data_IF_014377729076
#
_entry.id   IF_014377729076
#
_cell.length_a   1.000
_cell.length_b   1.000
_cell.length_c   1.000
_cell.angle_alpha   90.00
_cell.angle_beta   90.00
_cell.angle_gamma   90.00
#
_symmetry.space_group_name_H-M   'P 1'
#
loop_
_entity.id
_entity.type
_entity.pdbx_description
1 polymer ?
#
# COMPACT_ATOMS: atom_id res chain seq x y z
N UNK A 1 4.70 -26.55 -0.94
CA UNK A 1 4.96 -24.80 -1.47
C UNK A 1 3.82 -24.74 -2.48
N UNK A 2 3.01 -24.42 -2.20
CA UNK A 2 1.74 -24.03 -3.46
C UNK A 2 2.05 -22.21 -4.31
N UNK A 3 2.94 -22.49 -4.75
CA UNK A 3 2.86 -20.99 -5.27
C UNK A 3 2.15 -20.91 -6.87
N UNK A 4 0.97 -20.56 -6.88
CA UNK A 4 -0.28 -20.23 -7.95
C UNK A 4 0.44 -19.19 -8.77
N UNK A 5 0.45 -19.78 -9.93
CA UNK A 5 1.47 -18.48 -10.93
C UNK A 5 -0.18 -18.20 -11.94
N UNK A 6 -0.27 -16.94 -11.69
CA UNK A 6 -1.44 -15.86 -12.08
C UNK A 6 -0.31 -15.32 -13.54
N UNK A 7 -0.89 -14.83 -14.33
CA UNK A 7 -0.72 -13.71 -15.62
C UNK A 7 -0.05 -12.33 -14.75
N UNK A 8 -0.18 -12.37 -13.76
CA UNK A 8 0.18 -11.03 -13.04
C UNK A 8 1.68 -11.68 -11.89
N UNK A 9 2.09 -12.91 -12.23
CA UNK A 9 3.15 -13.70 -11.21
C UNK A 9 2.94 -14.67 -10.35
N UNK A 10 3.63 -14.72 -9.40
CA UNK A 10 3.74 -16.02 -8.14
C UNK A 10 3.83 -15.18 -7.29
N UNK A 11 1.87 -16.18 -7.09
CA UNK A 11 1.28 -15.57 -5.30
C UNK A 11 1.15 -16.69 -5.28
N UNK A 12 1.86 -16.72 -3.74
CA UNK A 12 1.97 -17.44 -2.30
C UNK A 12 0.76 -17.23 -0.91
N UNK A 13 -0.07 -17.91 -0.84
CA UNK A 13 -0.98 -18.07 -0.24
C UNK A 13 -0.86 -17.11 1.32
N UNK A 14 -1.49 -16.55 2.02
CA UNK A 14 -1.22 -16.08 3.25
C UNK A 14 -0.36 -17.51 4.32
N UNK A 15 -1.23 -18.91 4.39
CA UNK A 15 -1.13 -20.13 4.79
C UNK A 15 0.20 -20.65 4.07
N UNK A 16 0.94 -20.56 2.66
CA UNK A 16 2.02 -21.04 2.95
C UNK A 16 3.61 -19.96 3.48
N UNK A 17 2.81 -18.67 3.91
CA UNK A 17 3.96 -17.74 4.52
C UNK A 17 3.87 -17.68 6.26
N UNK A 18 2.56 -17.75 5.85
CA UNK A 18 2.52 -17.78 7.90
C UNK A 18 3.29 -18.68 8.68
N UNK A 19 3.95 -19.95 8.39
CA UNK A 19 4.82 -20.58 9.02
C UNK A 19 6.36 -19.97 8.96
N UNK A 20 6.94 -19.27 7.82
CA UNK A 20 8.13 -18.43 7.80
C UNK A 20 7.85 -17.03 9.13
N UNK A 21 6.49 -16.55 8.86
CA UNK A 21 6.84 -15.54 9.43
C UNK A 21 6.59 -15.89 11.14
N UNK A 22 5.85 -16.52 11.41
CA UNK A 22 5.87 -17.26 12.64
C UNK A 22 7.09 -17.60 13.29
N UNK A 23 8.23 -18.60 12.69
CA UNK A 23 9.90 -18.84 13.25
C UNK A 23 10.38 -17.07 13.46
N UNK A 24 10.15 -16.01 12.36
CA UNK A 24 10.95 -14.98 12.71
C UNK A 24 10.27 -13.79 13.71
N UNK A 25 8.38 -14.35 13.79
CA UNK A 25 8.05 -13.43 14.86
C UNK A 25 7.19 -14.42 15.96
N UNK A 26 7.93 -15.43 16.36
CA UNK A 26 7.31 -16.14 17.57
C UNK A 26 6.29 -15.98 18.60
N UNK A 27 5.19 -16.28 18.58
CA UNK A 27 4.20 -15.88 20.02
C UNK A 27 4.96 -16.31 21.34
N UNK A 28 5.79 -17.23 21.43
CA UNK A 28 6.89 -17.48 22.64
C UNK A 28 7.63 -16.24 22.87
N UNK A 29 8.21 -15.63 22.43
CA UNK A 29 8.89 -13.81 22.30
C UNK A 29 7.78 -12.82 23.19
N UNK A 30 6.15 -13.25 22.58
CA UNK A 30 5.35 -12.05 22.84
C UNK A 30 4.42 -11.72 21.50
N UNK A 31 4.82 -12.16 20.57
CA UNK A 31 4.63 -11.51 18.86
C UNK A 31 3.51 -11.98 19.13
N UNK A 32 1.89 -10.80 18.35
CA UNK A 32 1.17 -11.87 17.55
C UNK A 32 0.37 -10.50 17.00
N UNK A 33 -0.62 -10.98 16.26
CA UNK A 33 -1.02 -10.15 15.20
C UNK A 33 -2.89 -9.54 15.81
N UNK A 34 -2.50 -8.17 16.06
CA UNK A 34 -3.74 -7.73 16.48
C UNK A 34 -4.70 -6.73 15.33
N UNK A 35 -5.89 -6.99 15.30
CA UNK A 35 -6.69 -6.73 14.13
C UNK A 35 -8.11 -5.39 14.81
N UNK A 36 -7.65 -4.39 13.80
CA UNK A 36 -8.58 -3.01 14.32
C UNK A 36 -9.39 -3.20 13.23
N UNK A 37 -11.45 -3.09 13.46
CA UNK A 37 -11.67 -2.35 12.36
C UNK A 37 -12.08 -1.31 12.66
N UNK A 38 -12.40 -0.26 11.98
CA UNK A 38 -12.92 1.32 12.09
C UNK A 38 -13.71 1.56 11.12
N UNK A 39 -14.17 2.90 11.41
CA UNK A 39 -15.39 3.19 9.85
C UNK A 39 -13.91 4.51 9.42
N UNK A 40 -14.15 5.18 8.04
CA UNK A 40 -13.61 5.85 7.59
C UNK A 40 -13.75 7.47 8.45
N UNK A 41 -14.29 7.92 9.09
CA UNK A 41 -14.21 8.74 9.57
C UNK A 41 -13.75 8.76 10.67
N UNK A 42 -13.46 7.63 11.34
CA UNK A 42 -12.53 7.54 13.03
C UNK A 42 -10.91 7.68 12.15
N UNK A 43 -10.57 7.69 11.38
CA UNK A 43 -9.20 8.11 10.26
C UNK A 43 -9.04 9.85 10.26
N UNK A 44 -10.12 10.50 9.79
CA UNK A 44 -10.69 11.46 9.93
C UNK A 44 -11.25 12.20 11.28
N UNK A 45 -10.43 12.59 11.92
CA UNK A 45 -11.49 13.08 13.13
C UNK A 45 -11.72 14.55 13.64
N UNK A 46 -11.23 15.21 12.17
CA UNK A 46 -11.69 16.76 12.09
C UNK A 46 -12.88 16.86 11.09
N UNK A 47 -12.76 15.84 9.90
CA UNK A 47 -13.86 15.87 8.80
C UNK A 47 -14.81 15.30 9.97
N UNK A 48 -14.93 13.71 10.73
CA UNK A 48 -16.06 14.17 11.51
C UNK A 48 -16.96 15.07 12.53
N UNK A 49 -15.60 15.76 13.16
CA UNK A 49 -16.37 16.87 13.71
C UNK A 49 -16.83 18.01 13.03
N UNK A 50 -16.72 17.95 11.46
CA UNK A 50 -17.53 19.14 10.59
C UNK A 50 -18.84 18.33 10.36
N UNK A 51 -18.76 17.45 10.24
CA UNK A 51 -19.60 16.94 9.73
C UNK A 51 -21.02 16.56 11.18
N UNK A 52 -20.53 16.30 11.99
CA UNK A 52 -21.20 16.65 13.78
C UNK A 52 -22.05 18.12 13.81
N UNK A 53 -20.37 19.02 13.58
CA UNK A 53 -21.53 20.55 13.91
C UNK A 53 -22.67 20.47 12.68
N UNK A 54 -22.39 20.35 11.70
CA UNK A 54 -23.61 20.56 10.35
C UNK A 54 -24.51 20.02 10.77
N UNK A 55 -24.80 18.44 11.62
CA UNK A 55 -25.83 18.03 11.79
C UNK A 55 -26.40 18.88 13.05
N UNK A 56 -25.72 18.98 13.86
CA UNK A 56 -26.16 19.87 15.28
C UNK A 56 -27.07 21.29 15.40
N UNK A 57 -26.12 21.84 13.93
CA UNK A 57 -26.79 23.15 13.40
C UNK A 57 -28.15 22.69 12.41
N UNK A 58 -28.35 21.91 12.18
CA UNK A 58 -29.93 21.80 11.15
C UNK A 58 -28.86 21.96 9.67
N UNK A 59 -27.86 22.50 9.63
CA UNK A 59 -27.76 22.45 8.17
C UNK A 59 -27.45 21.14 7.48
N UNK A 60 -27.72 21.22 6.00
CA UNK A 60 -27.16 20.05 4.76
C UNK A 60 -25.77 20.03 4.97
N UNK A 61 -25.03 18.93 4.28
CA UNK A 61 -23.65 18.39 4.46
C UNK A 61 -23.74 19.43 3.08
N UNK A 62 -24.04 19.16 2.17
CA UNK A 62 -24.19 19.98 1.02
C UNK A 62 -24.03 21.24 1.11
N UNK A 63 -25.03 21.92 2.09
CA UNK A 63 -25.21 23.66 2.23
C UNK A 63 -23.82 24.58 3.00
N UNK A 64 -23.07 23.36 3.62
CA UNK A 64 -22.33 22.98 4.50
C UNK A 64 -20.55 23.20 3.52
N UNK A 65 -20.32 23.06 2.31
CA UNK A 65 -19.52 22.70 1.69
C UNK A 65 -18.65 21.18 1.79
N UNK A 66 -19.67 20.21 2.54
CA UNK A 66 -18.96 19.46 3.09
C UNK A 66 -18.70 17.60 1.87
N UNK A 67 -17.69 16.80 1.74
CA UNK A 67 -18.49 15.51 1.06
C UNK A 67 -19.63 14.76 1.42
N UNK A 68 -19.94 14.23 0.64
CA UNK A 68 -20.91 13.03 0.94
C UNK A 68 -20.31 12.56 1.81
N UNK A 69 -21.12 11.95 3.17
CA UNK A 69 -20.95 11.09 3.88
C UNK A 69 -20.40 10.34 3.28
N UNK A 70 -19.42 9.39 3.97
CA UNK A 70 -19.11 8.22 3.46
C UNK A 70 -20.13 6.79 3.62
N UNK A 71 -20.19 5.58 2.51
CA UNK A 71 -20.76 4.48 3.01
C UNK A 71 -21.11 3.93 4.45
N UNK A 72 -21.59 3.88 4.97
CA UNK A 72 -21.83 3.32 6.31
C UNK A 72 -21.31 1.91 6.45
N UNK A 73 -21.05 1.15 5.30
CA UNK A 73 -20.43 -0.13 4.78
C UNK A 73 -19.51 -0.36 4.91
N UNK A 74 -18.37 0.89 4.77
CA UNK A 74 -17.64 1.18 4.24
C UNK A 74 -16.47 1.28 5.57
N UNK A 75 -15.49 0.15 5.60
CA UNK A 75 -14.74 -0.10 7.04
C UNK A 75 -13.07 -0.17 6.55
N UNK A 76 -12.42 0.25 7.41
CA UNK A 76 -10.81 0.29 7.21
C UNK A 76 -10.85 -0.83 8.07
N UNK A 77 -10.10 -1.97 7.59
CA UNK A 77 -9.18 -3.08 8.86
C UNK A 77 -7.79 -2.77 8.68
N UNK A 78 -7.39 -2.97 10.08
CA UNK A 78 -5.86 -2.88 10.41
C UNK A 78 -5.28 -3.97 11.13
N UNK A 79 -4.21 -4.43 10.71
CA UNK A 79 -3.50 -5.69 10.82
C UNK A 79 -1.94 -5.08 12.18
N UNK A 80 -1.71 -5.05 12.84
CA UNK A 80 -0.69 -4.70 13.79
C UNK A 80 -0.16 -5.68 14.15
N UNK A 81 1.60 -5.54 14.04
CA UNK A 81 2.30 -6.63 14.54
C UNK A 81 2.69 -5.69 15.24
N UNK A 82 2.50 -6.77 16.91
CA UNK A 82 2.48 -6.26 18.05
C UNK A 82 3.38 -6.81 19.10
N UNK A 83 4.19 -6.87 19.91
CA UNK A 83 5.44 -7.49 21.08
C UNK A 83 4.65 -6.90 22.26
N UNK A 84 4.49 -8.13 23.20
CA UNK A 84 3.78 -7.59 24.59
C UNK A 84 3.01 -6.48 24.66
N UNK A 85 1.88 -6.00 24.07
CA UNK A 85 0.85 -5.81 23.19
C UNK A 85 1.21 -4.27 23.04
N UNK A 86 2.66 -3.99 22.50
CA UNK A 86 3.11 -2.79 21.85
C UNK A 86 2.89 -3.19 20.57
N UNK A 87 2.13 -2.22 19.75
CA UNK A 87 2.01 -2.06 18.04
C UNK A 87 3.45 -1.46 18.03
N UNK A 88 4.08 -2.59 16.69
CA UNK A 88 5.18 -2.11 16.08
C UNK A 88 5.20 -1.52 14.97
N UNK A 89 4.70 -2.04 13.99
CA UNK A 89 4.06 -1.53 12.58
C UNK A 89 2.42 -2.25 12.35
N UNK A 90 2.71 -1.34 11.54
CA UNK A 90 0.97 -1.74 10.69
C UNK A 90 0.48 -2.20 9.17
N UNK A 91 -0.57 -2.48 8.58
CA UNK A 91 -1.01 -2.90 7.40
C UNK A 91 -2.48 -2.64 7.24
N UNK A 92 -2.91 -1.90 6.39
CA UNK A 92 -4.77 -2.05 6.35
C UNK A 92 -5.03 -2.10 4.69
N UNK A 93 -6.35 -2.13 5.05
CA UNK A 93 -7.12 -2.69 4.10
C UNK A 93 -8.44 -1.76 4.01
N UNK A 94 -9.06 -1.41 2.73
CA UNK A 94 -10.44 -0.76 2.76
C UNK A 94 -11.31 -1.30 1.96
N UNK A 95 -12.51 -2.23 2.48
CA UNK A 95 -13.73 -2.73 2.17
C UNK A 95 -15.06 -2.15 2.53
N UNK A 96 -15.70 -2.66 1.04
CA UNK A 96 -17.48 -2.23 1.48
C UNK A 96 -17.81 -3.65 2.24
N UNK A 97 -18.75 -3.64 3.36
CA UNK A 97 -18.87 -4.66 3.69
C UNK A 97 -20.77 -4.83 3.29
N UNK A 98 -21.26 -5.90 2.57
CA UNK A 98 -22.22 -6.08 2.52
C UNK A 98 -22.78 -7.18 2.92
N UNK A 99 -21.88 -8.21 2.90
CA UNK A 99 -22.00 -9.52 3.68
C UNK A 99 -21.20 -9.84 4.79
N UNK A 100 -21.31 -10.54 5.98
CA UNK A 100 -20.70 -11.48 6.91
C UNK A 100 -19.36 -11.73 6.47
N UNK A 101 -19.06 -12.57 5.31
CA UNK A 101 -17.92 -12.86 4.37
C UNK A 101 -16.99 -11.82 3.97
N UNK A 102 -17.44 -10.58 3.81
CA UNK A 102 -16.57 -9.85 3.19
C UNK A 102 -15.47 -9.06 4.53
N UNK A 103 -16.43 -9.19 5.93
CA UNK A 103 -15.47 -8.50 7.27
C UNK A 103 -14.23 -9.69 7.00
N UNK A 104 -14.39 -11.15 7.11
CA UNK A 104 -13.73 -11.80 6.80
C UNK A 104 -12.55 -11.82 6.46
N UNK A 105 -12.98 -11.75 4.56
CA UNK A 105 -11.95 -11.16 3.39
C UNK A 105 -11.03 -9.80 4.03
N UNK A 106 -11.54 -8.91 4.56
CA UNK A 106 -10.87 -7.69 4.91
C UNK A 106 -9.87 -8.01 5.91
N UNK A 107 -10.39 -8.72 6.80
CA UNK A 107 -9.37 -9.39 7.86
C UNK A 107 -8.16 -9.90 7.30
N UNK A 108 -8.42 -10.69 6.55
CA UNK A 108 -7.46 -12.11 5.80
C UNK A 108 -6.64 -10.94 4.50
N UNK A 109 -6.65 -9.67 3.95
CA UNK A 109 -6.29 -9.39 3.52
C UNK A 109 -5.46 -7.77 4.21
N UNK A 110 -6.01 -7.91 5.36
CA UNK A 110 -4.72 -7.20 6.20
C UNK A 110 -3.88 -7.77 6.80
N UNK A 111 -4.49 -9.02 6.92
CA UNK A 111 -2.71 -9.78 7.76
C UNK A 111 -2.23 -9.94 6.20
N UNK A 112 -2.76 -10.48 4.96
CA UNK A 112 -1.96 -10.91 4.15
C UNK A 112 -0.54 -9.46 4.07
N UNK A 113 -1.20 -8.09 3.37
CA UNK A 113 -0.58 -7.03 3.23
C UNK A 113 0.65 -6.87 4.71
N UNK A 114 0.68 -6.91 6.02
CA UNK A 114 1.10 -7.26 7.10
C UNK A 114 2.48 -7.77 6.70
N UNK A 115 1.82 -9.45 6.60
CA UNK A 115 3.08 -10.50 6.24
C UNK A 115 3.85 -10.31 4.79
N UNK A 116 3.52 -9.35 4.23
CA UNK A 116 4.06 -8.98 2.89
C UNK A 116 5.02 -7.58 3.16
N UNK A 117 4.20 -6.93 3.74
CA UNK A 117 5.19 -4.96 4.38
C UNK A 117 6.56 -6.11 4.92
N UNK A 118 6.38 -7.16 5.85
CA UNK A 118 7.78 -7.56 6.20
C UNK A 118 8.70 -8.04 5.77
N UNK A 119 8.28 -8.18 4.57
CA UNK A 119 9.12 -8.56 3.67
C UNK A 119 9.30 -10.32 3.73
N UNK A 120 8.13 -11.39 4.41
CA UNK A 120 7.50 -12.61 3.66
C UNK A 120 6.78 -12.81 2.56
N UNK A 121 7.74 -12.74 1.26
CA UNK A 121 7.09 -12.99 -0.07
C UNK A 121 6.12 -12.86 -0.21
N UNK A 122 6.08 -12.51 -1.30
CA UNK A 122 4.55 -12.14 -2.16
C UNK A 122 4.05 -11.09 -2.53
N UNK A 123 4.00 -10.77 -4.03
CA UNK A 123 3.36 -9.68 -4.57
C UNK A 123 2.39 -8.55 -3.39
N UNK A 124 2.83 -7.79 -3.33
CA UNK A 124 2.19 -6.43 -2.33
C UNK A 124 0.42 -6.49 -2.53
N UNK A 125 0.47 -6.72 -3.79
CA UNK A 125 -0.74 -6.65 -4.59
C UNK A 125 -1.36 -8.32 -4.41
N UNK A 126 -2.72 -7.97 -3.80
CA UNK A 126 -3.84 -8.96 -3.61
C UNK A 126 -4.26 -9.19 -5.05
N UNK A 127 -4.73 -10.43 -5.66
CA UNK A 127 -5.72 -10.72 -6.81
C UNK A 127 -6.36 -9.44 -7.08
N UNK A 128 -7.28 -9.01 -6.02
CA UNK A 128 -8.22 -8.08 -6.00
C UNK A 128 -7.92 -6.37 -6.27
N UNK A 129 -6.76 -6.31 -5.49
CA UNK A 129 -5.67 -5.18 -6.22
C UNK A 129 -5.54 -5.13 -7.55
N UNK A 130 -4.43 -6.44 -7.92
CA UNK A 130 -4.50 -6.41 -9.69
C UNK A 130 -5.74 -6.41 -10.42
N UNK A 131 -6.79 -6.94 -10.37
CA UNK A 131 -8.18 -6.13 -10.94
C UNK A 131 -8.62 -4.98 -10.94
N UNK A 132 -8.36 -4.27 -9.86
CA UNK A 132 -8.83 -2.88 -9.60
C UNK A 132 -7.59 -2.15 -10.04
N UNK A 133 -6.53 -2.12 -10.53
CA UNK A 133 -5.25 -1.85 -11.45
C UNK A 133 -6.22 -1.09 -12.92
N UNK A 134 -6.01 -0.29 -13.08
CA UNK A 134 -6.66 0.15 -14.33
C UNK A 134 -5.59 -0.54 -15.70
N UNK A 135 -6.26 -1.33 -16.55
CA UNK A 135 -5.16 -1.83 -17.47
C UNK A 135 -3.97 -0.67 -17.88
N UNK A 136 -3.01 -0.65 -17.48
CA UNK A 136 -1.94 -0.12 -17.88
C UNK A 136 -0.73 -0.03 -18.84
N UNK A 137 -0.90 0.02 -20.00
CA UNK A 137 -0.21 -0.36 -20.65
C UNK A 137 1.56 -0.63 -20.72
N UNK A 138 2.12 -1.93 -20.69
CA UNK A 138 3.05 -2.07 -20.61
C UNK A 138 4.04 -1.30 -20.39
N UNK A 139 4.96 -0.55 -19.96
CA UNK A 139 6.07 0.04 -20.21
C UNK A 139 7.08 -0.78 -20.17
N UNK A 140 7.19 -0.62 -21.77
CA UNK A 140 8.34 -1.36 -22.45
C UNK A 140 9.23 -0.81 -21.84
N UNK A 141 10.26 -1.61 -20.95
CA UNK A 141 11.78 -0.78 -20.61
C UNK A 141 12.16 -1.25 -21.46
N UNK A 142 12.88 -0.65 -23.22
CA UNK A 142 13.69 -0.47 -23.27
C UNK A 142 15.01 -0.39 -22.88
N UNK A 143 15.72 -1.64 -22.84
CA UNK A 143 17.13 -1.79 -22.90
C UNK A 143 17.47 -0.60 -22.69
N UNK A 144 18.98 0.29 -22.06
CA UNK A 144 19.43 0.87 -22.28
C UNK A 144 20.29 0.19 -24.11
N UNK A 145 20.14 0.90 -24.91
CA UNK A 145 21.11 1.10 -26.25
C UNK A 145 22.61 0.94 -25.36
N UNK A 146 23.38 0.16 -25.89
CA UNK A 146 24.37 0.01 -25.45
C UNK A 146 25.53 1.17 -26.37
N UNK A 147 26.13 1.87 -25.51
CA UNK A 147 26.75 3.00 -25.98
C UNK A 147 27.49 2.70 -27.21
N UNK A 148 27.36 3.34 -28.69
CA UNK A 148 28.24 3.63 -29.43
C UNK A 148 29.71 4.36 -29.40
N UNK A 149 30.80 3.68 -29.51
CA UNK A 149 31.95 4.12 -29.15
C UNK A 149 32.48 5.04 -30.05
N UNK A 150 31.66 6.10 -31.49
CA UNK A 150 32.14 6.56 -32.12
C UNK A 150 31.96 8.11 -31.53
N UNK A 151 31.44 8.54 -30.19
CA UNK A 151 31.58 9.96 -29.72
C UNK A 151 33.11 10.45 -29.62
N UNK A 152 33.55 11.27 -30.19
CA UNK A 152 35.10 11.70 -29.84
C UNK A 152 35.03 12.77 -28.61
N UNK A 153 35.67 12.28 -27.29
CA UNK A 153 35.88 13.35 -26.41
C UNK A 153 36.49 14.52 -26.61
N UNK A 154 35.45 15.27 -25.98
CA UNK A 154 35.95 16.97 -26.38
C UNK A 154 36.95 17.03 -25.19
N UNK A 155 38.14 16.99 -25.61
CA UNK A 155 39.28 17.47 -24.98
C UNK A 155 40.41 18.11 -25.94
N UNK A 156 40.08 19.02 -26.92
CA UNK A 156 41.20 19.74 -27.72
C UNK A 156 40.50 21.20 -27.81
N UNK A 157 40.04 21.91 -27.08
CA UNK A 157 39.75 23.29 -27.09
C UNK A 157 40.51 24.44 -25.87
N UNK A 158 41.13 24.18 -25.62
CA UNK A 158 41.28 25.07 -24.52
C UNK A 158 42.86 25.20 -25.17
N UNK A 159 43.20 25.56 -26.33
CA UNK A 159 44.94 26.46 -26.24
C UNK A 159 44.77 26.84 -27.41
N UNK A 160 44.17 28.54 -27.73
CA UNK A 160 44.22 29.02 -28.62
C UNK A 160 43.24 30.72 -28.04
N UNK A 161 44.00 31.48 -26.97
CA UNK A 161 43.74 32.62 -27.20
C UNK A 161 44.16 33.27 -25.69
N UNK A 162 45.69 33.71 -26.16
CA UNK A 162 46.29 34.13 -25.32
C UNK A 162 47.54 34.87 -25.88
N UNK A 163 47.20 35.63 -27.36
CA UNK A 163 47.71 36.36 -27.92
C UNK A 163 46.84 37.50 -28.75
N UNK A 164 46.65 38.47 -28.15
CA UNK A 164 46.52 39.96 -28.77
C UNK A 164 45.76 40.81 -27.97
N UNK A 165 46.42 41.48 -27.31
CA UNK A 165 45.88 42.73 -27.11
C UNK A 165 47.44 43.50 -26.50
N UNK A 166 48.05 44.29 -27.28
CA UNK A 166 48.58 45.47 -26.77
C UNK A 166 47.57 46.31 -26.35
#
# INVERSE_FOLDING_TARGET
MSTVYTEYGAYRPLSDRLPEFLEAYPPSQGYGIEIEVSDLLSIKPGLRSLYEAAIKSGVSIKSAGLPPLPSPSAIIVRAFLTRNGTRLTSAQTYQLVEFEKDLECAETRARQRLVAALGFDGSILDRDELVALPATTPVQHSAPAAADPSVPTADAVAEKSLEHSE
#
